data_IF_713214280382
#
_entry.id   IF_713214280382
#
_cell.length_a   1.000
_cell.length_b   1.000
_cell.length_c   1.000
_cell.angle_alpha   90.00
_cell.angle_beta   90.00
_cell.angle_gamma   90.00
#
_symmetry.space_group_name_H-M   'P 1'
#
loop_
_entity.id
_entity.type
_entity.pdbx_description
1 polymer ?
#
# COMPACT_ATOMS: atom_id res chain seq x y z
N UNK A 1 18.64 23.75 31.12
CA UNK A 1 17.01 23.08 31.45
C UNK A 1 16.31 24.40 31.65
N UNK A 2 16.79 25.27 32.68
CA UNK A 2 16.09 26.75 33.26
C UNK A 2 15.40 27.64 32.19
N UNK A 3 16.53 27.90 31.24
CA UNK A 3 16.72 28.75 29.95
C UNK A 3 15.37 28.15 28.76
N UNK A 4 15.52 26.94 28.37
CA UNK A 4 14.64 26.23 27.83
C UNK A 4 13.18 26.67 27.63
N UNK A 5 13.06 26.31 29.50
CA UNK A 5 11.53 26.95 29.77
C UNK A 5 10.95 28.27 30.17
N UNK A 6 12.13 29.19 30.39
CA UNK A 6 11.86 30.66 29.89
C UNK A 6 11.65 31.25 28.57
N UNK A 7 12.16 30.91 27.69
CA UNK A 7 12.47 30.88 26.08
C UNK A 7 10.83 30.52 25.36
N UNK A 8 10.00 29.21 25.87
CA UNK A 8 9.49 28.56 25.87
C UNK A 8 8.05 29.30 26.03
N UNK A 9 7.82 29.89 27.60
CA UNK A 9 7.17 30.79 27.83
C UNK A 9 7.08 32.30 27.26
N UNK A 10 7.84 32.72 27.14
CA UNK A 10 8.50 33.83 25.80
C UNK A 10 7.54 33.45 24.42
N UNK A 11 7.77 31.90 24.36
CA UNK A 11 7.68 32.15 22.76
C UNK A 11 6.01 31.76 22.90
N UNK A 12 5.33 31.16 24.38
CA UNK A 12 3.79 31.06 23.92
C UNK A 12 2.92 32.62 24.24
N UNK A 13 3.47 33.61 24.67
CA UNK A 13 3.22 35.03 24.49
C UNK A 13 2.91 35.28 23.05
N UNK A 14 3.76 34.77 22.20
CA UNK A 14 3.69 35.19 20.70
C UNK A 14 2.06 34.98 19.92
N UNK A 15 1.17 35.59 19.32
CA UNK A 15 0.16 35.10 18.38
C UNK A 15 0.57 33.86 17.76
N UNK A 16 -0.19 32.76 17.69
CA UNK A 16 0.67 31.14 17.16
C UNK A 16 -0.10 31.38 15.82
N UNK A 17 0.80 30.88 14.69
CA UNK A 17 0.58 30.93 13.56
C UNK A 17 -0.81 30.23 13.58
N UNK A 18 -1.33 30.47 12.17
CA UNK A 18 -2.85 30.06 11.95
C UNK A 18 -2.36 28.38 11.80
N UNK A 19 -3.19 27.29 12.41
CA UNK A 19 -2.87 25.94 12.01
C UNK A 19 -4.00 26.00 11.05
N UNK A 20 -3.44 25.13 10.06
CA UNK A 20 -4.14 24.28 9.45
C UNK A 20 -4.61 22.97 9.89
N UNK A 21 -5.98 23.28 9.89
CA UNK A 21 -6.66 22.56 10.80
C UNK A 21 -7.69 21.37 9.83
N UNK A 22 -7.68 20.93 9.10
CA UNK A 22 -7.61 20.42 7.79
C UNK A 22 -7.08 18.90 8.00
N UNK A 23 -8.13 17.59 8.02
CA UNK A 23 -7.56 16.64 7.72
C UNK A 23 -8.15 15.97 6.05
N UNK A 24 -6.75 15.80 5.48
CA UNK A 24 -6.80 15.61 4.13
C UNK A 24 -6.72 13.89 3.62
N UNK A 25 -7.39 13.26 2.88
CA UNK A 25 -7.37 12.01 2.56
C UNK A 25 -5.97 11.05 2.26
N UNK A 26 -5.67 11.76 1.02
CA UNK A 26 -4.14 12.05 0.36
C UNK A 26 -2.86 11.98 1.20
N UNK A 27 -2.58 12.86 2.44
CA UNK A 27 -1.67 13.13 3.32
C UNK A 27 -1.74 12.16 4.43
N UNK A 28 -2.83 11.94 4.74
CA UNK A 28 -3.37 10.77 5.49
C UNK A 28 -2.74 8.75 5.41
N UNK A 29 -3.22 8.72 4.21
CA UNK A 29 -3.10 7.80 3.22
C UNK A 29 -1.76 7.51 3.65
N UNK A 30 -0.20 8.52 3.20
CA UNK A 30 0.98 8.31 3.13
C UNK A 30 1.25 8.41 4.83
N UNK A 31 0.97 9.04 5.82
CA UNK A 31 1.22 8.71 6.79
C UNK A 31 0.52 7.42 7.55
N UNK A 32 -0.70 6.74 6.87
CA UNK A 32 -0.59 5.25 7.59
C UNK A 32 -0.15 4.50 7.27
N UNK A 33 0.39 4.64 5.73
CA UNK A 33 1.41 3.76 5.23
C UNK A 33 2.80 3.82 5.93
N UNK A 34 3.41 5.08 6.20
CA UNK A 34 4.53 5.10 7.26
C UNK A 34 4.34 4.68 8.92
N UNK A 35 3.10 4.85 9.61
CA UNK A 35 2.82 4.00 10.11
C UNK A 35 2.84 2.55 10.30
N UNK A 36 1.87 2.43 9.23
CA UNK A 36 2.12 0.85 9.56
C UNK A 36 3.11 0.00 9.39
N UNK A 37 4.20 0.37 8.17
CA UNK A 37 5.22 0.09 8.31
C UNK A 37 6.07 -0.01 9.23
N UNK A 38 6.00 1.07 9.89
CA UNK A 38 6.95 1.79 11.08
C UNK A 38 6.26 0.33 12.42
N UNK A 39 4.89 0.42 12.69
CA UNK A 39 5.05 -0.30 13.90
C UNK A 39 5.47 -1.39 13.41
N UNK A 40 5.16 -2.47 11.85
CA UNK A 40 5.86 -3.92 11.78
C UNK A 40 7.25 -3.80 11.58
N UNK A 41 7.86 -2.78 11.10
CA UNK A 41 9.63 -3.04 11.47
C UNK A 41 10.05 -2.70 12.42
N UNK A 42 9.62 -1.70 13.60
CA UNK A 42 10.48 -1.23 14.79
C UNK A 42 9.28 -2.39 15.59
N UNK A 43 8.51 -3.12 15.74
CA UNK A 43 7.92 -4.20 16.49
C UNK A 43 7.03 -3.37 17.38
N UNK A 44 6.65 -2.07 17.16
CA UNK A 44 5.65 -1.19 18.13
C UNK A 44 4.35 -0.80 18.24
N UNK A 45 3.29 -1.60 18.87
CA UNK A 45 1.80 -1.51 18.74
C UNK A 45 1.27 -0.27 18.47
N UNK A 46 2.33 1.14 18.97
CA UNK A 46 1.60 2.55 19.01
C UNK A 46 1.21 2.87 17.58
N UNK A 47 2.11 2.61 16.72
CA UNK A 47 2.17 3.00 15.65
C UNK A 47 1.40 1.95 14.67
N UNK A 48 0.90 1.19 14.44
CA UNK A 48 -0.12 -0.14 14.31
C UNK A 48 -1.40 0.48 14.66
N UNK A 49 -1.71 0.72 16.05
CA UNK A 49 -2.59 1.27 16.32
C UNK A 49 -3.05 2.82 15.86
N UNK A 50 -2.02 3.42 15.60
CA UNK A 50 -2.70 4.92 15.16
C UNK A 50 -2.51 4.98 14.10
N UNK A 51 -1.82 3.83 12.66
CA UNK A 51 -2.65 3.43 11.39
C UNK A 51 -4.04 2.90 11.28
N UNK A 52 -4.42 2.27 12.09
CA UNK A 52 -6.01 1.58 12.29
C UNK A 52 -6.81 2.50 12.44
N UNK A 53 -6.51 3.73 14.10
CA UNK A 53 -7.13 4.68 14.13
C UNK A 53 -7.50 5.41 12.90
N UNK A 54 -5.98 5.99 12.02
CA UNK A 54 -6.47 6.98 10.80
C UNK A 54 -7.29 6.44 9.46
N UNK A 55 -7.25 5.38 9.79
CA UNK A 55 -7.97 4.21 8.78
C UNK A 55 -9.40 4.81 9.08
N UNK A 56 -9.78 4.00 10.34
CA UNK A 56 -11.33 4.00 10.60
C UNK A 56 -11.63 5.49 10.65
N UNK A 57 -10.88 6.40 11.14
CA UNK A 57 -11.04 7.70 11.02
C UNK A 57 -11.92 8.64 9.02
N UNK A 58 -10.82 7.63 8.35
CA UNK A 58 -11.31 8.21 6.75
C UNK A 58 -12.45 7.15 6.74
N UNK A 59 -12.33 5.91 6.89
CA UNK A 59 -13.72 5.02 6.98
C UNK A 59 -15.34 5.83 7.18
N UNK A 60 -14.83 6.68 8.23
CA UNK A 60 -16.13 6.81 9.05
C UNK A 60 -16.52 8.21 8.70
N UNK A 61 -15.35 9.06 7.83
CA UNK A 61 -15.98 10.26 7.74
C UNK A 61 -15.32 10.71 6.40
N UNK A 62 -14.63 10.13 5.59
CA UNK A 62 -14.01 10.14 4.42
C UNK A 62 -14.22 9.25 3.38
N UNK A 63 -14.93 8.48 3.64
CA UNK A 63 -15.24 7.17 2.70
C UNK A 63 -17.21 7.44 2.55
N UNK A 64 -17.33 7.41 1.38
CA UNK A 64 -18.86 7.94 0.77
C UNK A 64 -19.59 6.08 1.10
N UNK A 65 -21.03 6.47 1.10
CA UNK A 65 -21.89 5.20 0.57
C UNK A 65 -21.71 4.37 -0.63
N UNK A 66 -21.06 5.57 -1.38
CA UNK A 66 -20.91 5.61 -2.75
C UNK A 66 -19.73 4.57 -3.18
N UNK A 67 -18.55 4.86 -2.15
CA UNK A 67 -17.66 3.59 -2.13
C UNK A 67 -16.82 4.86 -2.82
N UNK A 68 -16.81 5.74 -3.23
CA UNK A 68 -16.04 7.22 -3.41
C UNK A 68 -15.06 7.50 -2.09
N UNK A 69 -14.12 8.56 -1.91
CA UNK A 69 -13.90 9.13 -1.21
C UNK A 69 -13.92 10.70 -1.68
N UNK A 70 -13.60 11.21 -0.08
CA UNK A 70 -13.89 13.36 -0.01
C UNK A 70 -12.37 13.41 0.22
N UNK A 71 -11.73 14.71 -0.40
CA UNK A 71 -10.65 15.09 -0.14
C UNK A 71 -10.33 15.44 1.44
N UNK A 72 -11.09 16.00 2.38
CA UNK A 72 -10.93 17.25 3.01
C UNK A 72 -12.19 17.06 4.13
N UNK A 73 -11.43 16.59 5.40
CA UNK A 73 -12.73 16.70 6.46
C UNK A 73 -12.20 18.80 7.43
N UNK A 74 -12.93 18.80 7.76
CA UNK A 74 -12.59 20.08 8.64
C UNK A 74 -14.01 20.74 9.46
N UNK A 75 -13.68 20.93 10.93
CA UNK A 75 -14.79 21.20 11.90
C UNK A 75 -16.30 20.51 11.49
N UNK A 76 -16.22 18.94 11.47
CA UNK A 76 -17.00 18.08 11.46
C UNK A 76 -17.78 17.63 10.15
N UNK A 77 -17.25 18.52 8.78
CA UNK A 77 -17.77 18.44 7.73
C UNK A 77 -16.77 17.81 6.66
N UNK A 78 -17.12 17.05 6.35
CA UNK A 78 -16.45 15.65 4.71
C UNK A 78 -16.57 16.88 3.55
N UNK A 79 -15.94 16.90 2.73
CA UNK A 79 -16.10 17.67 1.38
C UNK A 79 -15.22 17.66 0.37
N UNK A 80 -15.18 18.17 -0.64
CA UNK A 80 -14.63 18.62 -2.12
C UNK A 80 -13.99 16.97 -2.36
N UNK A 81 -14.24 16.94 -4.11
CA UNK A 81 -13.75 15.92 -4.52
C UNK A 81 -12.70 15.27 -4.34
N UNK A 82 -12.47 14.11 -3.86
CA UNK A 82 -11.47 13.02 -3.95
C UNK A 82 -10.59 13.29 -5.61
N UNK A 83 -9.22 13.35 -5.27
CA UNK A 83 -8.25 13.36 -6.68
C UNK A 83 -7.73 12.28 -6.67
N UNK A 84 -6.47 11.86 -7.60
CA UNK A 84 -5.92 10.51 -8.03
C UNK A 84 -5.22 10.22 -6.56
N UNK A 85 -4.53 11.13 -6.17
CA UNK A 85 -3.35 11.27 -4.46
C UNK A 85 -4.47 10.27 -3.40
N UNK A 86 -5.10 10.96 -3.43
CA UNK A 86 -6.68 10.68 -2.09
C UNK A 86 -6.49 8.87 -2.50
N UNK A 87 -6.99 8.67 -3.68
CA UNK A 87 -6.96 7.13 -3.72
C UNK A 87 -6.01 6.01 -3.40
N UNK A 88 -4.66 6.58 -4.53
CA UNK A 88 -3.35 6.02 -4.39
C UNK A 88 -2.71 6.03 -3.34
N UNK A 89 -2.62 7.03 -2.53
CA UNK A 89 -1.96 6.96 -1.02
C UNK A 89 -2.79 6.35 -0.05
N UNK A 90 -4.10 6.19 -0.24
CA UNK A 90 -5.14 5.60 0.74
C UNK A 90 -4.78 3.98 0.47
N UNK A 91 -4.67 3.73 -1.03
CA UNK A 91 -4.96 2.40 -0.95
C UNK A 91 -3.34 1.62 -0.91
N UNK A 92 -2.46 2.46 -1.00
CA UNK A 92 -0.87 2.22 -0.24
C UNK A 92 -1.10 2.06 1.32
N UNK A 93 -1.93 2.99 2.19
CA UNK A 93 -1.73 3.13 3.15
C UNK A 93 -2.37 1.86 3.87
N UNK A 94 -3.31 0.92 3.01
CA UNK A 94 -4.52 -0.28 3.42
C UNK A 94 -3.57 -1.32 3.00
N UNK A 95 -2.45 -1.00 1.90
CA UNK A 95 -1.96 -2.75 2.14
C UNK A 95 -0.29 -2.53 2.99
N UNK A 96 -0.02 -1.55 3.02
CA UNK A 96 1.14 -1.73 4.36
C UNK A 96 0.17 -2.11 5.67
N UNK A 97 -1.04 -1.25 6.27
CA UNK A 97 -2.15 -1.75 6.83
C UNK A 97 -2.16 -3.58 7.30
N UNK A 98 -2.18 -3.76 5.95
CA UNK A 98 -2.63 -5.08 5.63
C UNK A 98 -1.51 -6.30 6.15
N UNK A 99 -0.19 -6.09 5.28
CA UNK A 99 0.70 -6.45 5.37
C UNK A 99 1.55 -6.34 6.77
N UNK A 100 0.97 -5.46 7.83
CA UNK A 100 1.16 -5.43 9.06
C UNK A 100 0.29 -6.06 9.98
N UNK A 101 -0.76 -6.41 9.89
CA UNK A 101 -1.48 -6.73 10.59
C UNK A 101 -2.66 -8.26 9.81
N UNK A 102 -2.11 -8.66 8.57
CA UNK A 102 -3.01 -9.41 8.02
C UNK A 102 -4.57 -9.33 8.07
N UNK A 103 -4.85 -8.10 8.13
CA UNK A 103 -6.85 -7.78 8.88
C UNK A 103 -7.16 -8.32 7.27
N UNK A 104 -7.90 -9.28 6.67
CA UNK A 104 -8.66 -9.00 5.38
C UNK A 104 -8.85 -8.35 4.63
N UNK A 105 -9.74 -7.29 6.09
CA UNK A 105 -10.61 -6.04 5.59
C UNK A 105 -9.82 -4.63 4.94
N UNK A 106 -8.32 -4.53 5.05
CA UNK A 106 -7.77 -3.80 4.37
C UNK A 106 -7.05 -4.22 3.06
N UNK A 107 -6.92 -5.35 2.72
CA UNK A 107 -6.89 -6.16 1.70
C UNK A 107 -8.05 -5.73 0.91
N UNK A 108 -9.08 -5.91 1.20
CA UNK A 108 -10.64 -5.80 0.73
C UNK A 108 -10.85 -4.28 0.16
N UNK A 109 -10.52 -3.40 1.13
CA UNK A 109 -10.48 -2.00 1.05
C UNK A 109 -9.76 -1.32 0.13
N UNK A 110 -8.57 -1.85 -0.13
CA UNK A 110 -7.28 -1.26 -1.04
C UNK A 110 -7.93 -2.14 -2.06
N UNK A 111 -8.71 -3.19 -2.98
CA UNK A 111 -9.08 -3.82 -3.94
C UNK A 111 -10.25 -2.51 -4.33
N UNK A 112 -11.29 -2.22 -3.34
CA UNK A 112 -12.18 -1.70 -3.63
C UNK A 112 -11.33 0.11 -4.44
N UNK A 113 -10.75 0.35 -3.49
CA UNK A 113 -10.01 2.28 -3.96
C UNK A 113 -9.16 1.72 -5.32
N UNK A 114 -8.40 0.71 -5.23
CA UNK A 114 -8.07 0.33 -6.79
C UNK A 114 -8.96 0.29 -8.05
N UNK A 115 -10.29 -0.47 -7.90
CA UNK A 115 -10.93 -0.13 -8.86
C UNK A 115 -11.81 1.05 -9.01
N UNK A 116 -12.05 1.44 -8.05
CA UNK A 116 -12.30 3.13 -8.31
C UNK A 116 -11.17 3.90 -9.10
N UNK A 117 -10.13 3.34 -8.33
CA UNK A 117 -8.62 4.71 -8.97
C UNK A 117 -8.54 4.47 -10.59
N UNK A 118 -8.64 2.90 -10.92
CA UNK A 118 -9.11 2.45 -12.42
C UNK A 118 -10.34 3.41 -13.03
N UNK A 119 -10.91 2.83 -12.67
CA UNK A 119 -12.46 3.48 -13.38
C UNK A 119 -12.68 5.10 -13.36
N UNK A 120 -12.14 6.07 -12.50
CA UNK A 120 -12.27 7.20 -12.68
C UNK A 120 -10.82 8.04 -13.01
N UNK A 121 -9.92 7.33 -13.07
CA UNK A 121 -8.80 8.28 -13.58
C UNK A 121 -8.00 7.53 -14.79
N UNK A 122 -8.00 6.27 -15.04
CA UNK A 122 -7.07 6.00 -15.92
C UNK A 122 -7.36 6.49 -17.05
N UNK A 123 -6.38 6.73 -17.87
CA UNK A 123 -6.34 6.87 -19.52
C UNK A 123 -6.13 5.81 -20.65
N UNK A 124 -7.24 5.27 -20.64
CA UNK A 124 -6.95 3.87 -21.23
C UNK A 124 -6.18 4.34 -22.86
N UNK A 125 -6.49 5.37 -22.95
CA UNK A 125 -6.12 5.33 -24.70
C UNK A 125 -4.62 5.82 -24.89
N UNK A 126 -3.77 6.79 -24.07
CA UNK A 126 -2.46 7.36 -23.94
C UNK A 126 -1.72 6.68 -22.59
N UNK A 127 -2.50 6.10 -21.86
CA UNK A 127 -2.01 5.56 -20.70
C UNK A 127 -1.56 6.80 -19.23
N UNK A 128 -1.38 6.33 -17.96
CA UNK A 128 -1.35 6.77 -16.92
C UNK A 128 -2.83 7.45 -16.32
N UNK A 129 -2.64 8.57 -15.49
CA UNK A 129 -3.50 8.45 -14.56
C UNK A 129 -3.57 10.11 -14.77
N UNK A 130 -5.37 10.67 -15.07
CA UNK A 130 -5.42 11.62 -14.55
C UNK A 130 -6.13 12.50 -13.30
N UNK A 131 -5.54 13.64 -12.50
CA UNK A 131 -5.21 13.89 -11.39
C UNK A 131 -6.53 14.40 -10.98
N UNK A 132 -7.68 14.55 -11.55
CA UNK A 132 -9.36 14.62 -11.36
C UNK A 132 -10.06 13.91 -11.87
N UNK A 133 -11.15 13.43 -11.04
CA UNK A 133 -11.54 12.32 -11.72
C UNK A 133 -12.88 12.65 -13.45
N UNK A 134 -12.83 11.11 -13.80
CA UNK A 134 -14.02 11.63 -15.20
C UNK A 134 -15.42 12.10 -14.73
N UNK A 135 -15.97 11.79 -13.89
CA UNK A 135 -17.22 12.57 -13.58
C UNK A 135 -17.22 13.54 -12.95
N UNK A 136 -16.14 14.35 -12.44
CA UNK A 136 -15.72 15.35 -12.04
C UNK A 136 -16.67 16.91 -12.41
N UNK A 137 -16.24 17.89 -12.14
CA UNK A 137 -16.63 19.09 -12.64
C UNK A 137 -15.82 19.19 -14.50
N UNK A 138 -16.60 19.49 -15.23
CA UNK A 138 -16.45 19.63 -16.53
C UNK A 138 -14.54 20.56 -16.76
N UNK A 139 -13.88 19.91 -16.95
CA UNK A 139 -12.84 20.51 -17.09
C UNK A 139 -12.50 20.77 -18.27
N UNK A 140 -12.03 22.07 -19.39
CA UNK A 140 -11.44 22.14 -20.57
C UNK A 140 -10.55 20.65 -21.04
N UNK A 141 -9.40 20.35 -20.22
CA UNK A 141 -8.79 20.06 -20.14
C UNK A 141 -8.33 18.91 -18.44
N UNK A 142 -8.53 17.67 -18.51
CA UNK A 142 -7.93 17.22 -17.50
C UNK A 142 -6.72 16.96 -17.03
N UNK A 143 -5.78 17.66 -16.27
CA UNK A 143 -4.03 17.34 -16.30
C UNK A 143 -3.92 15.82 -15.95
N UNK A 144 -2.50 15.50 -15.64
CA UNK A 144 -2.11 14.59 -15.54
C UNK A 144 -0.77 14.79 -14.50
N UNK A 145 -0.49 14.89 -13.58
CA UNK A 145 0.67 14.86 -12.17
C UNK A 145 1.57 13.79 -12.14
N UNK A 146 2.11 13.29 -13.16
CA UNK A 146 3.09 12.29 -12.99
C UNK A 146 4.36 12.30 -12.43
N UNK A 147 4.62 13.79 -12.01
CA UNK A 147 6.27 14.10 -11.26
C UNK A 147 5.87 14.03 -10.05
N UNK A 148 7.16 13.22 -9.23
CA UNK A 148 7.23 13.47 -7.89
C UNK A 148 7.75 14.77 -7.76
N UNK A 149 7.50 15.07 -6.68
CA UNK A 149 7.36 16.73 -5.70
C UNK A 149 7.93 16.29 -4.22
N UNK A 150 7.75 16.73 -2.99
CA UNK A 150 8.24 16.85 -2.16
C UNK A 150 7.58 16.02 -1.24
N UNK A 151 6.59 14.79 -2.36
CA UNK A 151 6.20 13.72 -1.67
C UNK A 151 5.82 13.21 -3.52
N UNK A 152 5.49 11.74 -3.56
CA UNK A 152 5.46 11.24 -4.56
C UNK A 152 4.31 12.00 -5.40
N UNK A 153 4.25 11.09 -6.78
CA UNK A 153 3.35 11.56 -7.64
C UNK A 153 1.92 10.45 -6.91
N UNK A 154 0.68 11.20 -7.50
CA UNK A 154 -0.90 10.28 -7.08
C UNK A 154 -0.24 8.82 -9.00
N UNK A 155 0.31 9.38 -9.44
CA UNK A 155 1.00 8.68 -10.60
C UNK A 155 1.32 7.33 -10.46
N UNK A 156 2.39 7.91 -9.36
CA UNK A 156 4.01 6.51 -9.17
C UNK A 156 2.97 6.00 -7.97
N UNK A 157 2.48 6.27 -7.29
CA UNK A 157 1.98 5.21 -6.21
C UNK A 157 0.86 4.72 -6.64
N UNK A 158 -0.14 4.86 -8.03
CA UNK A 158 -1.04 4.31 -8.53
C UNK A 158 -0.21 2.85 -9.42
N UNK A 159 0.63 3.14 -9.70
CA UNK A 159 1.64 1.97 -10.42
C UNK A 159 1.62 0.95 -9.46
N UNK A 160 2.90 1.40 -8.30
CA UNK A 160 3.13 0.89 -7.43
C UNK A 160 2.60 -0.26 -6.54
N UNK A 161 1.02 -0.01 -6.52
CA UNK A 161 0.25 -0.18 -5.57
C UNK A 161 -0.86 -1.52 -6.47
N UNK A 162 -0.93 -1.00 -7.99
CA UNK A 162 -1.17 -1.91 -8.81
C UNK A 162 -0.71 -3.22 -9.54
N UNK A 163 0.58 -2.53 -9.08
CA UNK A 163 1.70 -3.84 -9.40
C UNK A 163 1.67 -5.01 -8.04
N UNK A 164 1.79 -4.09 -6.97
CA UNK A 164 1.24 -5.09 -5.36
C UNK A 164 0.07 -6.13 -5.70
N UNK A 165 -0.42 -5.35 -5.37
CA UNK A 165 -2.05 -5.72 -5.95
C UNK A 165 -1.91 -7.03 -7.00
N UNK A 166 -1.74 -6.52 -8.04
CA UNK A 166 -1.86 -7.83 -9.00
C UNK A 166 -0.98 -9.05 -8.67
N UNK A 167 -0.03 -8.89 -7.84
CA UNK A 167 1.04 -9.83 -7.40
C UNK A 167 0.33 -10.49 -6.31
N UNK A 168 -0.02 -9.92 -5.33
CA UNK A 168 -0.81 -10.44 -4.43
C UNK A 168 -2.33 -11.31 -4.21
N UNK A 169 -2.96 -10.96 -5.82
CA UNK A 169 -4.14 -10.95 -5.85
C UNK A 169 -3.80 -12.52 -7.28
N UNK A 170 -2.84 -12.48 -7.85
CA UNK A 170 -2.98 -13.45 -9.12
C UNK A 170 -3.49 -12.77 -9.91
N UNK A 171 -3.69 -11.05 -10.16
CA UNK A 171 -4.56 -10.14 -11.29
C UNK A 171 -3.24 -9.78 -12.56
N UNK A 172 -2.42 -10.88 -13.22
CA UNK A 172 -1.77 -9.99 -14.28
C UNK A 172 -2.11 -8.97 -15.09
N UNK A 173 -3.72 -8.85 -15.51
CA UNK A 173 -4.71 -7.86 -15.95
C UNK A 173 -3.99 -6.23 -15.25
N UNK A 174 -4.12 -6.24 -13.71
CA UNK A 174 -3.66 -5.14 -13.06
C UNK A 174 -2.24 -4.48 -13.06
N UNK A 175 -1.58 -5.67 -13.50
CA UNK A 175 0.36 -5.28 -14.01
C UNK A 175 0.38 -5.02 -15.00
N UNK A 176 -0.65 -5.56 -16.11
CA UNK A 176 -0.55 -4.85 -17.53
C UNK A 176 -0.49 -3.18 -17.26
N UNK A 177 -1.78 -2.83 -16.81
CA UNK A 177 -2.40 -1.65 -16.71
C UNK A 177 -1.52 -0.87 -16.24
N UNK A 178 -0.50 -1.33 -15.13
CA UNK A 178 0.37 -0.23 -14.40
C UNK A 178 2.13 0.40 -15.22
N UNK A 179 1.88 -1.41 -16.23
CA UNK A 179 3.41 -0.89 -16.84
C UNK A 179 3.13 -0.06 -18.23
N UNK A 180 2.07 -0.26 -19.02
CA UNK A 180 1.34 0.76 -19.70
C UNK A 180 0.92 1.95 -19.53
N UNK A 181 0.87 2.41 -18.35
CA UNK A 181 0.70 3.96 -17.20
C UNK A 181 2.10 4.01 -17.21
N UNK A 182 2.98 3.13 -16.62
CA UNK A 182 4.51 3.76 -16.32
C UNK A 182 4.92 3.92 -17.54
N UNK A 183 4.76 3.02 -18.99
CA UNK A 183 5.66 3.44 -20.29
C UNK A 183 5.09 4.71 -20.68
N UNK A 184 3.67 5.41 -20.53
CA UNK A 184 3.62 6.83 -21.21
C UNK A 184 4.42 7.77 -21.10
N UNK A 185 5.32 7.22 -19.57
CA UNK A 185 6.15 8.65 -19.29
C UNK A 185 7.88 7.92 -19.56
N UNK A 186 7.96 6.83 -20.25
CA UNK A 186 8.99 6.22 -20.24
C UNK A 186 10.24 7.27 -20.99
N UNK A 187 10.02 8.12 -21.92
CA UNK A 187 10.69 9.50 -22.07
C UNK A 187 10.86 10.23 -21.57
N UNK A 188 10.19 10.95 -20.42
CA UNK A 188 10.35 12.38 -19.53
C UNK A 188 11.54 11.13 -18.35
N UNK A 189 10.53 10.14 -18.07
CA UNK A 189 11.90 9.29 -17.34
C UNK A 189 13.57 9.00 -17.21
N UNK A 190 13.30 8.48 -18.74
CA UNK A 190 14.74 8.69 -19.43
C UNK A 190 15.49 10.23 -19.54
N UNK A 191 14.93 11.42 -19.50
CA UNK A 191 15.13 12.79 -19.45
C UNK A 191 15.61 13.36 -17.62
N UNK A 192 14.85 12.83 -17.07
CA UNK A 192 14.87 13.44 -15.79
C UNK A 192 14.06 11.89 -15.00
N UNK A 193 15.41 11.33 -14.93
CA UNK A 193 14.80 10.37 -13.62
C UNK A 193 14.90 10.37 -12.06
N UNK A 194 15.41 11.83 -12.24
CA UNK A 194 15.22 12.28 -9.97
C UNK A 194 13.43 12.50 -10.04
N UNK A 195 12.75 13.05 -10.88
CA UNK A 195 11.50 13.77 -11.01
C UNK A 195 10.49 12.23 -10.98
N UNK A 196 10.77 11.21 -11.05
CA UNK A 196 10.23 9.42 -10.91
C UNK A 196 10.88 8.83 -9.86
N UNK A 197 11.65 9.09 -9.15
CA UNK A 197 11.78 8.11 -7.97
C UNK A 197 10.88 7.18 -7.87
N UNK A 198 9.89 7.64 -6.97
CA UNK A 198 8.85 6.64 -6.93
C UNK A 198 8.07 5.48 -7.69
N UNK A 199 7.86 6.09 -9.54
CA UNK A 199 7.99 5.59 -10.44
C UNK A 199 8.49 4.22 -10.22
N UNK A 200 9.57 4.56 -10.59
CA UNK A 200 11.15 4.04 -10.42
C UNK A 200 11.33 2.68 -9.25
N UNK A 201 10.46 3.03 -8.17
CA UNK A 201 10.64 1.94 -7.25
C UNK A 201 9.51 1.03 -7.42
N UNK A 202 8.38 1.51 -8.00
CA UNK A 202 7.14 0.64 -8.88
C UNK A 202 7.55 -0.28 -9.88
N UNK A 203 8.56 0.07 -10.72
CA UNK A 203 9.00 -0.38 -12.02
C UNK A 203 10.54 -1.39 -12.19
N UNK A 204 11.13 -1.28 -10.33
CA UNK A 204 12.17 -2.33 -9.35
C UNK A 204 11.45 -3.34 -8.99
N UNK A 205 10.09 -3.27 -8.58
CA UNK A 205 9.13 -3.74 -8.12
C UNK A 205 8.64 -5.47 -9.77
N UNK A 206 8.44 -4.22 -10.33
CA UNK A 206 7.69 -4.99 -12.18
C UNK A 206 8.71 -5.97 -12.74
N UNK A 207 10.19 -5.39 -12.82
CA UNK A 207 11.28 -5.23 -13.72
C UNK A 207 11.60 -6.97 -12.86
N UNK A 208 11.98 -6.80 -11.64
CA UNK A 208 12.33 -7.96 -10.69
C UNK A 208 13.71 -8.25 -10.39
N UNK A 209 14.35 -9.37 -10.15
CA UNK A 209 13.21 -10.55 -9.63
C UNK A 209 12.49 -10.11 -8.32
N UNK A 210 11.26 -10.17 -8.29
CA UNK A 210 10.52 -10.45 -7.64
C UNK A 210 9.78 -11.35 -6.92
N UNK A 211 9.51 -11.82 -5.49
CA UNK A 211 9.00 -12.81 -4.89
C UNK A 211 7.68 -12.45 -4.06
N UNK A 212 7.02 -13.71 -4.66
CA UNK A 212 5.67 -13.61 -3.75
C UNK A 212 5.47 -14.55 -2.38
N UNK A 213 5.77 -14.41 -1.13
CA UNK A 213 5.87 -15.39 -0.21
C UNK A 213 4.12 -15.39 0.47
N UNK A 214 3.42 -16.53 0.63
CA UNK A 214 2.73 -17.19 1.13
C UNK A 214 3.03 -18.17 2.69
N UNK A 215 2.38 -17.48 3.70
CA UNK A 215 2.13 -18.15 5.00
C UNK A 215 1.29 -18.80 5.20
N UNK A 216 1.12 -19.99 5.07
CA UNK A 216 -0.11 -20.55 5.42
C UNK A 216 0.37 -20.71 6.91
N UNK A 217 -0.87 -20.74 7.90
CA UNK A 217 -0.77 -21.00 9.46
C UNK A 217 -1.77 -19.93 9.90
N UNK A 218 -2.58 -20.17 11.14
CA UNK A 218 -2.68 -19.88 12.36
C UNK A 218 -2.32 -17.99 12.63
N UNK A 219 -2.07 -17.04 12.46
CA UNK A 219 -1.69 -15.64 12.76
C UNK A 219 -1.01 -15.36 14.32
N UNK A 220 -1.92 -16.57 15.09
CA UNK A 220 -1.70 -16.09 16.91
C UNK A 220 -0.58 -17.35 16.92
N UNK A 221 -0.27 -18.16 16.13
CA UNK A 221 0.48 -19.83 16.44
C UNK A 221 2.01 -18.93 16.55
N UNK A 222 2.91 -19.53 17.48
CA UNK A 222 4.37 -19.33 17.34
C UNK A 222 5.28 -19.60 16.34
N UNK A 223 4.88 -20.29 15.94
CA UNK A 223 5.70 -21.11 14.24
C UNK A 223 5.42 -19.70 13.44
N UNK A 224 4.06 -19.45 12.80
CA UNK A 224 3.60 -18.39 12.28
C UNK A 224 4.36 -16.91 12.48
N UNK A 225 4.22 -16.81 13.77
CA UNK A 225 4.92 -15.41 13.60
C UNK A 225 6.37 -15.70 13.84
N UNK A 226 6.76 -16.69 13.97
CA UNK A 226 8.16 -17.06 13.25
C UNK A 226 8.76 -16.69 11.99
N UNK A 227 8.15 -17.13 11.19
CA UNK A 227 7.91 -16.99 9.42
C UNK A 227 7.58 -15.28 9.19
N UNK A 228 6.82 -14.83 9.99
CA UNK A 228 6.14 -13.66 9.39
C UNK A 228 7.71 -12.30 10.00
N UNK A 229 8.06 -12.75 11.61
CA UNK A 229 8.83 -12.06 12.07
C UNK A 229 10.47 -12.00 11.16
N UNK A 230 11.26 -13.14 10.44
CA UNK A 230 11.70 -13.47 9.93
C UNK A 230 11.64 -13.03 8.64
N UNK A 231 10.51 -12.58 8.07
CA UNK A 231 10.27 -11.72 6.69
C UNK A 231 10.48 -10.22 7.12
N UNK A 232 10.07 -9.81 8.61
CA UNK A 232 9.74 -8.25 8.74
C UNK A 232 11.27 -7.65 8.83
N UNK A 233 12.22 -8.50 9.32
CA UNK A 233 13.78 -7.57 9.51
C UNK A 233 14.39 -7.54 8.21
N UNK A 234 14.71 -8.17 7.04
CA UNK A 234 15.57 -7.50 5.90
C UNK A 234 14.43 -6.70 5.11
N UNK A 235 15.15 -5.66 4.62
CA UNK A 235 14.93 -4.77 3.75
C UNK A 235 14.34 -5.70 2.56
N UNK A 236 13.75 -5.99 2.03
CA UNK A 236 12.90 -6.60 0.67
C UNK A 236 11.78 -6.24 0.12
N UNK A 237 12.15 -4.87 -0.79
CA UNK A 237 11.83 -4.12 -1.64
C UNK A 237 11.10 -4.73 -2.53
N UNK A 238 11.62 -6.04 -3.28
CA UNK A 238 10.63 -6.72 -4.02
C UNK A 238 9.89 -7.82 -4.23
N UNK A 239 9.38 -7.59 -2.53
CA UNK A 239 8.48 -8.73 -2.38
C UNK A 239 6.66 -8.14 -1.90
N UNK A 240 5.87 -9.21 -1.84
CA UNK A 240 4.35 -9.16 -1.56
C UNK A 240 4.48 -10.56 -0.51
N UNK A 241 3.67 -10.10 0.78
CA UNK A 241 3.23 -11.27 1.52
C UNK A 241 1.56 -11.44 1.42
N UNK A 242 1.58 -12.21 1.61
CA UNK A 242 -0.10 -12.81 1.64
C UNK A 242 -0.21 -13.76 3.08
N UNK A 243 -0.81 -13.59 3.69
CA UNK A 243 -0.84 -15.17 4.37
C UNK A 243 -2.16 -15.38 4.55
N UNK A 244 -1.86 -16.44 4.59
CA UNK A 244 -3.50 -17.83 4.32
C UNK A 244 -3.11 -18.28 5.99
N UNK A 245 -5.05 -18.06 6.50
CA UNK A 245 -5.64 -18.22 7.42
C UNK A 245 -5.33 -20.04 7.54
N UNK A 246 -5.39 -20.51 8.86
CA UNK A 246 -5.39 -22.08 9.24
C UNK A 246 -6.83 -22.28 8.39
N UNK A 247 -7.25 -23.62 7.98
CA UNK A 247 -7.71 -24.46 6.78
C UNK A 247 -9.51 -24.14 7.17
N UNK A 248 -9.53 -23.51 8.06
CA UNK A 248 -11.16 -23.49 8.28
C UNK A 248 -11.79 -22.09 8.81
N UNK A 249 -10.66 -20.64 8.77
CA UNK A 249 -11.11 -19.85 8.58
C UNK A 249 -11.73 -19.12 7.55
N UNK A 250 -13.06 -18.31 8.14
CA UNK A 250 -14.25 -18.03 6.52
C UNK A 250 -13.52 -16.74 5.84
N UNK A 251 -12.74 -16.28 6.17
CA UNK A 251 -12.30 -15.23 5.85
C UNK A 251 -10.89 -14.72 5.11
N UNK A 252 -10.55 -15.64 4.72
CA UNK A 252 -9.21 -15.72 4.17
C UNK A 252 -9.07 -15.41 2.92
N UNK A 253 -9.32 -14.36 2.37
CA UNK A 253 -9.16 -13.44 1.07
C UNK A 253 -8.98 -14.36 0.11
N UNK A 254 -9.82 -15.80 0.58
CA UNK A 254 -10.07 -16.51 -0.58
C UNK A 254 -10.70 -16.37 -2.09
N UNK A 255 -11.82 -15.35 -1.94
CA UNK A 255 -12.53 -14.78 -3.07
C UNK A 255 -11.52 -14.07 -3.43
N UNK A 256 -10.65 -12.87 -2.74
CA UNK A 256 -9.92 -11.89 -3.72
C UNK A 256 -8.76 -12.38 -4.56
N UNK A 257 -7.77 -13.87 -3.51
CA UNK A 257 -6.88 -14.60 -4.02
C UNK A 257 -7.25 -15.97 -4.18
N UNK A 258 -7.78 -16.72 -5.42
CA UNK A 258 -8.20 -18.06 -5.21
C UNK A 258 -7.08 -19.64 -5.29
N UNK A 259 -5.56 -18.75 -5.54
CA UNK A 259 -4.90 -19.64 -5.55
C UNK A 259 -4.50 -20.28 -4.22
N UNK A 260 -5.10 -19.02 -3.68
CA UNK A 260 -4.33 -19.88 -2.18
C UNK A 260 -5.12 -20.89 -1.23
N UNK A 261 -5.98 -21.29 -2.27
CA UNK A 261 -6.26 -22.67 -1.38
C UNK A 261 -5.31 -23.75 -1.93
N UNK A 262 -4.44 -23.73 -2.33
CA UNK A 262 -3.22 -24.69 -2.88
C UNK A 262 -2.04 -24.69 -1.81
N UNK A 263 -2.06 -23.44 -0.58
CA UNK A 263 -0.87 -23.02 -0.44
C UNK A 263 -0.97 -23.32 1.28
N UNK A 264 -1.53 -25.07 1.95
CA UNK A 264 -1.95 -25.63 3.01
C UNK A 264 -0.43 -25.73 3.74
N UNK A 265 -1.08 -25.59 5.22
CA UNK A 265 0.39 -25.72 6.27
C UNK A 265 0.72 -27.60 6.00
N UNK A 266 1.87 -27.20 6.10
CA UNK A 266 2.31 -29.38 5.97
C UNK A 266 2.69 -29.75 7.50
N UNK A 267 1.96 -31.07 7.98
CA UNK A 267 1.89 -31.21 8.89
C UNK A 267 1.54 -30.74 10.20
N UNK A 268 0.50 -29.88 9.81
CA UNK A 268 -0.06 -28.97 10.67
C UNK A 268 0.89 -27.65 11.27
N UNK A 269 1.75 -27.57 10.87
CA UNK A 269 2.86 -26.12 10.84
C UNK A 269 3.16 -25.35 10.01
N UNK A 270 2.73 -24.21 10.36
CA UNK A 270 3.17 -23.02 9.59
C UNK A 270 3.81 -23.04 8.07
N UNK A 271 3.82 -22.77 7.22
CA UNK A 271 4.65 -22.87 6.01
C UNK A 271 4.51 -22.30 5.45
N UNK A 272 5.45 -21.52 4.92
CA UNK A 272 6.30 -20.56 3.95
C UNK A 272 6.38 -20.94 2.52
N UNK A 273 5.30 -20.31 1.36
CA UNK A 273 5.58 -20.58 0.25
C UNK A 273 6.13 -19.32 -0.56
N UNK A 274 7.50 -19.63 -1.48
CA UNK A 274 8.42 -18.73 -1.83
C UNK A 274 8.48 -19.08 -3.11
N UNK A 275 7.67 -17.74 -4.27
CA UNK A 275 6.60 -17.68 -5.39
C UNK A 275 7.70 -16.56 -6.16
N UNK A 276 7.77 -17.27 -7.78
CA UNK A 276 8.17 -16.22 -8.30
C UNK A 276 7.98 -16.38 -9.66
N UNK A 277 7.34 -15.28 -10.21
CA UNK A 277 6.22 -15.89 -11.55
C UNK A 277 5.56 -17.08 -11.81
N UNK A 278 4.39 -17.09 -10.56
CA UNK A 278 3.75 -18.29 -10.49
C UNK A 278 4.04 -19.50 -10.10
N UNK A 279 5.75 -20.05 -10.08
CA UNK A 279 6.11 -20.92 -9.81
C UNK A 279 6.76 -20.68 -7.97
N UNK A 280 6.38 -21.76 -7.35
CA UNK A 280 7.23 -21.80 -6.11
C UNK A 280 8.09 -23.08 -5.90
N UNK A 281 9.11 -22.49 -4.81
CA UNK A 281 9.75 -23.33 -4.31
C UNK A 281 8.80 -24.54 -3.51
N UNK A 282 10.15 -25.27 -3.50
CA UNK A 282 9.16 -26.74 -2.45
C UNK A 282 9.03 -25.43 -0.99
N UNK A 283 7.80 -25.84 -1.02
CA UNK A 283 7.11 -25.37 0.73
C UNK A 283 8.46 -25.95 2.06
N UNK A 284 8.56 -24.92 2.79
CA UNK A 284 9.00 -24.85 4.02
C UNK A 284 8.46 -24.71 5.22
N UNK A 285 8.91 -25.23 6.44
CA UNK A 285 8.69 -24.77 8.04
C UNK A 285 9.51 -23.86 8.47
N UNK A 286 10.52 -23.46 8.46
CA UNK A 286 12.19 -23.23 8.48
C UNK A 286 12.23 -21.88 8.25
N UNK A 287 12.71 -20.73 9.14
CA UNK A 287 12.50 -19.62 8.76
C UNK A 287 13.93 -19.43 8.09
N UNK A 288 15.20 -19.77 8.04
CA UNK A 288 16.29 -19.63 7.61
C UNK A 288 16.00 -20.29 6.45
N UNK A 289 15.63 -21.05 5.95
CA UNK A 289 15.38 -21.48 4.40
C UNK A 289 14.56 -20.93 3.45
N UNK A 290 13.44 -20.24 4.24
CA UNK A 290 12.72 -19.66 3.99
C UNK A 290 13.62 -17.89 3.11
N UNK A 291 13.86 -17.39 4.24
CA UNK A 291 14.73 -16.46 3.80
C UNK A 291 15.93 -16.73 2.84
N UNK A 292 17.15 -17.95 3.12
CA UNK A 292 18.08 -18.24 1.87
C UNK A 292 17.33 -18.53 0.32
N UNK A 293 15.76 -19.01 -0.03
CA UNK A 293 15.00 -18.47 -0.67
C UNK A 293 15.31 -17.44 -1.19
N UNK A 294 14.71 -16.41 -0.80
CA UNK A 294 14.48 -15.22 -0.95
C UNK A 294 15.27 -14.52 -1.55
N UNK A 295 17.06 -14.85 -1.43
CA UNK A 295 18.43 -14.18 -1.74
C UNK A 295 18.65 -14.87 -3.34
N UNK A 296 18.09 -16.41 -3.09
CA UNK A 296 18.64 -16.67 -4.60
C UNK A 296 18.36 -16.08 -5.57
N UNK A 297 19.33 -15.39 -6.74
CA UNK A 297 18.55 -15.40 -8.05
C UNK A 297 18.09 -16.42 -8.46
N UNK A 298 17.22 -16.24 -9.55
CA UNK A 298 16.86 -17.09 -10.59
C UNK A 298 17.31 -17.48 -11.39
N UNK A 299 17.65 -19.08 -11.50
CA UNK A 299 18.53 -19.77 -12.23
C UNK A 299 18.41 -19.34 -14.09
#
# INVERSE_FOLDING_TARGET
>A
WRSRRRLFAAREQRPRPLRDDKILTDWNGLMIAALALAGRVLEDARYTGAAARAVGFIRRFLWREDGRLWHRYRQGHAGLQANLDDYAFLCWGLLECYETTFEPRYLREAVQLAEQMIALFEDAGRGGFFFTPSDGEPLLIRPKEPYDNAYPSGHSVAVLVLIRLARMLGRPAWEDRAIRAARAYGEAVRRHPSAFTALLTGLDLAIGPSVEVVIAGDPAAADTQALLTALRRPYLPRKVVMLRPADDAPDACFDLAPYLVHQRSLEGRATAYVCRNLQCDQPTTDPAVMLARLQEAPA
#
